data_IF_396389923106
#
_entry.id   IF_396389923106
#
_cell.length_a   1.000
_cell.length_b   1.000
_cell.length_c   1.000
_cell.angle_alpha   90.00
_cell.angle_beta   90.00
_cell.angle_gamma   90.00
#
_symmetry.space_group_name_H-M   'P 1'
#
loop_
_entity.id
_entity.type
_entity.pdbx_description
1 polymer ?
#
# COMPACT_ATOMS: atom_id res chain seq x y z
N UNK A 1 41.79 44.39 10.51
CA UNK A 1 41.84 43.39 11.68
C UNK A 1 40.36 43.70 12.21
N UNK A 2 39.57 42.37 11.46
CA UNK A 2 38.07 42.02 11.89
C UNK A 2 37.89 40.90 11.43
N UNK A 3 38.77 39.96 11.11
CA UNK A 3 38.17 38.68 9.97
C UNK A 3 38.92 37.19 10.87
N UNK A 4 39.36 37.52 12.04
CA UNK A 4 40.15 36.26 12.84
C UNK A 4 39.48 35.91 13.92
N UNK A 5 38.36 36.52 14.12
CA UNK A 5 37.31 35.78 15.56
C UNK A 5 36.47 35.13 16.29
N UNK A 6 36.35 34.06 14.87
CA UNK A 6 35.55 33.03 14.71
C UNK A 6 35.97 31.43 14.15
N UNK A 7 37.06 31.24 14.71
CA UNK A 7 37.59 30.24 14.60
C UNK A 7 37.61 29.45 16.10
N UNK A 8 36.95 27.93 16.18
CA UNK A 8 37.09 26.60 16.56
C UNK A 8 36.83 26.72 18.20
N UNK A 9 34.90 26.45 18.23
CA UNK A 9 34.82 25.85 19.07
C UNK A 9 34.30 24.33 18.64
N UNK A 10 35.58 23.71 18.67
CA UNK A 10 35.04 22.33 18.65
C UNK A 10 34.53 21.65 19.95
N UNK A 11 33.50 21.20 19.93
CA UNK A 11 32.09 20.78 20.09
C UNK A 11 30.77 20.68 19.33
N UNK A 12 30.89 19.48 18.53
CA UNK A 12 29.96 18.41 18.62
C UNK A 12 28.81 18.75 18.33
N UNK A 13 28.10 19.87 17.62
CA UNK A 13 26.71 19.66 16.66
C UNK A 13 27.14 19.35 15.52
N UNK A 14 27.36 18.62 14.63
CA UNK A 14 26.93 18.21 13.45
C UNK A 14 25.35 18.17 13.43
N UNK A 15 25.43 19.22 12.43
CA UNK A 15 23.76 19.32 11.71
C UNK A 15 23.52 18.41 11.01
N UNK A 16 22.73 17.61 11.87
CA UNK A 16 22.14 16.34 11.06
C UNK A 16 21.14 16.47 10.20
N UNK A 17 21.96 16.77 8.56
CA UNK A 17 20.79 16.87 7.54
C UNK A 17 20.08 15.41 6.86
N UNK A 18 18.47 15.55 7.53
CA UNK A 18 18.10 14.58 6.99
C UNK A 18 17.95 14.13 5.78
N UNK A 19 18.70 12.93 5.34
CA UNK A 19 18.47 12.59 3.60
C UNK A 19 17.43 12.76 3.21
N UNK A 20 17.21 13.88 2.10
CA UNK A 20 15.19 13.55 1.15
C UNK A 20 15.71 13.03 0.22
N UNK A 21 14.35 11.97 0.24
CA UNK A 21 14.14 10.80 -1.10
C UNK A 21 14.42 12.06 -2.57
N UNK A 22 14.56 11.49 -3.50
CA UNK A 22 14.75 12.15 -4.86
C UNK A 22 13.33 12.21 -5.68
N UNK A 23 12.88 13.10 -6.37
CA UNK A 23 11.61 13.28 -6.71
C UNK A 23 10.84 11.95 -8.00
N UNK A 24 11.94 11.87 -8.40
CA UNK A 24 11.94 10.11 -8.99
C UNK A 24 13.01 9.21 -8.76
N UNK A 25 12.08 8.36 -7.80
CA UNK A 25 12.58 7.26 -7.30
C UNK A 25 12.11 5.90 -8.42
N UNK A 26 13.44 5.53 -8.81
CA UNK A 26 13.31 3.97 -9.37
C UNK A 26 12.44 3.02 -8.52
N UNK A 27 11.30 2.25 -9.15
CA UNK A 27 10.22 1.63 -8.74
C UNK A 27 10.49 0.28 -9.22
N UNK A 28 10.23 -0.30 -8.35
CA UNK A 28 10.29 -1.86 -8.63
C UNK A 28 8.98 -2.46 -7.78
N UNK A 29 8.62 -3.28 -8.79
CA UNK A 29 6.85 -4.04 -8.52
C UNK A 29 7.19 -5.30 -7.77
N UNK A 30 6.37 -5.62 -6.86
CA UNK A 30 6.49 -6.90 -5.99
C UNK A 30 5.43 -7.98 -6.31
N UNK A 31 5.47 -8.71 -6.17
CA UNK A 31 4.47 -9.60 -6.52
C UNK A 31 4.25 -10.27 -5.03
N UNK A 32 3.14 -10.59 -4.58
CA UNK A 32 2.65 -10.87 -3.01
C UNK A 32 1.35 -11.99 -3.74
N UNK A 33 1.27 -12.97 -3.29
CA UNK A 33 0.60 -13.95 -3.02
C UNK A 33 -0.65 -14.07 -1.65
N UNK A 34 -1.88 -13.74 -2.33
CA UNK A 34 -2.99 -14.11 -1.33
C UNK A 34 -3.49 -14.79 -0.56
N UNK A 35 -2.77 -16.25 -0.92
CA UNK A 35 -3.27 -17.87 -0.41
C UNK A 35 -3.46 -17.63 1.01
N UNK A 36 -4.22 -18.50 1.96
CA UNK A 36 -4.30 -18.10 3.12
C UNK A 36 -3.56 -17.11 3.96
N UNK A 37 -3.24 -15.98 3.20
CA UNK A 37 -3.54 -14.87 4.47
C UNK A 37 -4.83 -14.01 4.41
N UNK A 38 -4.91 -13.81 6.12
CA UNK A 38 -5.62 -13.08 6.60
C UNK A 38 -5.69 -11.23 6.07
N UNK A 39 -7.03 -11.15 5.43
CA UNK A 39 -7.15 -9.78 4.92
C UNK A 39 -6.32 -8.34 5.20
N UNK A 40 -6.77 -8.62 6.53
CA UNK A 40 -6.14 -6.80 6.97
C UNK A 40 -4.46 -7.64 7.46
N UNK A 41 -3.54 -8.23 7.68
CA UNK A 41 -2.44 -8.41 7.46
C UNK A 41 -1.83 -8.50 6.01
N UNK A 42 -2.39 -9.07 5.10
CA UNK A 42 -2.13 -8.58 4.39
C UNK A 42 -2.10 -7.55 3.66
N UNK A 43 -3.29 -6.52 3.94
CA UNK A 43 -3.55 -5.11 3.57
C UNK A 43 -2.59 -4.04 4.16
N UNK A 44 -2.36 -4.37 5.36
CA UNK A 44 -0.99 -3.50 6.11
C UNK A 44 -0.03 -3.42 5.80
N UNK A 45 1.20 -4.89 5.14
CA UNK A 45 1.98 -5.24 4.69
C UNK A 45 1.82 -4.59 3.12
N UNK A 46 1.01 -4.80 2.32
CA UNK A 46 0.64 -3.65 0.87
C UNK A 46 0.97 -2.76 1.13
N UNK A 47 0.40 -1.57 1.89
CA UNK A 47 0.38 -0.06 2.23
C UNK A 47 1.57 0.26 3.25
N UNK A 48 2.28 -0.71 3.50
CA UNK A 48 3.81 -0.24 3.78
C UNK A 48 5.02 0.19 2.74
N UNK A 49 4.11 -1.12 2.02
CA UNK A 49 5.13 -1.02 0.57
C UNK A 49 4.30 0.04 -0.74
N UNK A 50 3.69 0.35 -0.84
CA UNK A 50 3.05 1.11 -1.38
C UNK A 50 3.64 2.52 -1.09
N UNK A 51 3.87 2.35 -0.08
CA UNK A 51 4.01 4.19 1.04
C UNK A 51 5.78 4.37 0.58
N UNK A 52 6.52 2.94 0.71
CA UNK A 52 7.79 2.99 0.43
C UNK A 52 8.06 2.71 1.93
N UNK A 53 7.76 2.54 3.17
CA UNK A 53 8.35 2.58 4.49
C UNK A 53 9.29 1.81 4.42
N UNK A 54 9.28 0.46 3.64
CA UNK A 54 10.30 -0.32 3.93
C UNK A 54 11.97 0.00 3.11
N UNK A 55 12.18 1.18 2.55
CA UNK A 55 12.98 1.99 2.47
C UNK A 55 13.35 2.78 2.79
N UNK A 56 14.69 2.69 3.58
CA UNK A 56 15.64 3.74 4.53
C UNK A 56 15.07 5.32 4.37
N UNK A 57 15.16 5.56 2.44
CA UNK A 57 15.23 6.89 1.77
C UNK A 57 13.97 7.11 2.28
N UNK A 58 12.81 6.83 2.70
CA UNK A 58 11.24 7.59 2.83
C UNK A 58 11.33 8.83 3.48
N UNK A 59 10.51 9.51 2.46
CA UNK A 59 10.25 10.78 2.71
C UNK A 59 8.67 11.21 2.57
N UNK A 60 7.91 11.85 3.57
CA UNK A 60 6.52 11.74 3.93
C UNK A 60 6.19 12.55 2.59
N UNK A 61 6.61 13.56 2.20
CA UNK A 61 5.98 14.73 1.20
C UNK A 61 6.36 13.97 -0.43
N UNK A 62 7.17 12.75 -0.56
CA UNK A 62 7.38 12.25 -1.84
C UNK A 62 7.32 11.28 -1.95
N UNK A 63 6.99 10.92 -3.28
CA UNK A 63 6.15 9.75 -3.51
C UNK A 63 7.62 8.28 -4.33
N UNK A 64 7.66 7.79 -2.96
CA UNK A 64 9.05 6.86 -3.08
C UNK A 64 8.75 5.45 -3.01
N UNK A 65 7.23 4.79 -2.85
CA UNK A 65 6.42 3.73 -2.63
C UNK A 65 6.43 3.21 -4.30
N UNK A 66 6.79 1.32 -3.75
CA UNK A 66 7.01 0.77 -4.99
C UNK A 66 5.36 -0.12 -5.47
N UNK A 67 5.25 -0.58 -6.57
CA UNK A 67 4.12 -1.13 -7.37
C UNK A 67 4.14 -2.38 -6.65
N UNK A 68 2.42 -2.95 -6.38
CA UNK A 68 2.21 -4.18 -5.59
C UNK A 68 1.08 -5.20 -6.42
N UNK A 69 1.48 -5.99 -7.16
CA UNK A 69 0.56 -6.83 -7.41
C UNK A 69 0.36 -7.88 -6.44
N UNK A 70 -1.12 -7.79 -6.49
CA UNK A 70 -1.65 -8.85 -5.44
C UNK A 70 -2.17 -10.31 -6.26
N UNK A 71 -1.73 -11.57 -6.14
CA UNK A 71 -2.14 -12.58 -7.04
C UNK A 71 -3.08 -13.58 -5.88
N UNK A 72 -4.16 -14.03 -6.30
CA UNK A 72 -5.20 -15.34 -5.54
C UNK A 72 -5.97 -14.68 -5.03
N UNK A 73 -6.14 -13.40 -5.34
CA UNK A 73 -7.14 -12.46 -3.93
C UNK A 73 -8.49 -13.78 -4.11
N UNK A 74 -9.02 -14.42 -4.91
CA UNK A 74 -10.03 -15.69 -4.11
C UNK A 74 -10.23 -16.41 -3.14
N UNK A 75 -8.42 -16.40 -2.47
CA UNK A 75 -8.05 -17.32 -1.38
C UNK A 75 -7.84 -16.77 0.18
N UNK A 76 -8.30 -15.52 -0.44
CA UNK A 76 -7.89 -14.80 0.73
C UNK A 76 -8.57 -15.25 2.77
N UNK A 77 -8.06 -14.97 3.21
CA UNK A 77 -8.76 -15.37 5.08
C UNK A 77 -9.76 -14.27 5.60
N UNK A 78 -10.49 -14.55 6.11
CA UNK A 78 -11.28 -13.65 7.04
C UNK A 78 -11.60 -14.50 8.01
N UNK A 79 -10.96 -14.05 9.56
CA UNK A 79 -11.39 -15.00 10.94
C UNK A 79 -12.54 -14.59 11.23
N UNK A 80 -13.36 -15.63 11.63
CA UNK A 80 -14.63 -15.57 12.60
C UNK A 80 -15.79 -16.05 11.88
N UNK A 81 -16.78 -14.58 12.35
CA UNK A 81 -18.12 -14.54 11.93
C UNK A 81 -18.07 -13.50 10.60
N UNK A 82 -16.99 -13.14 10.37
CA UNK A 82 -16.96 -11.96 9.33
C UNK A 82 -17.02 -12.15 7.95
N UNK A 83 -17.21 -12.90 7.35
CA UNK A 83 -17.96 -13.96 6.12
C UNK A 83 -19.08 -13.50 6.12
N UNK A 84 -19.85 -13.77 7.15
CA UNK A 84 -21.59 -13.23 7.22
C UNK A 84 -21.96 -11.74 8.24
N UNK A 85 -21.08 -11.51 8.49
CA UNK A 85 -21.93 -9.68 9.25
C UNK A 85 -20.93 -8.63 8.76
N UNK A 86 -20.01 -9.05 7.65
CA UNK A 86 -19.29 -7.49 7.33
C UNK A 86 -20.31 -7.14 6.21
N UNK A 87 -20.88 -5.82 6.14
CA UNK A 87 -21.79 -5.36 5.23
C UNK A 87 -20.89 -3.89 4.75
N UNK A 88 -20.73 -4.11 3.36
CA UNK A 88 -20.35 -2.99 2.75
C UNK A 88 -21.47 -2.32 2.10
N UNK A 89 -21.11 -0.80 2.31
CA UNK A 89 -22.13 0.24 1.99
C UNK A 89 -22.08 0.79 1.19
N UNK A 90 -22.81 1.28 -0.07
CA UNK A 90 -22.34 2.15 -1.10
C UNK A 90 -23.90 2.57 -1.55
N UNK A 91 -23.15 4.08 -1.41
CA UNK A 91 -24.67 5.67 -1.70
C UNK A 91 -24.27 5.89 -2.77
N UNK A 92 -25.25 6.09 -3.86
CA UNK A 92 -25.95 6.94 -5.04
C UNK A 92 -25.72 8.32 -4.75
N UNK A 93 -26.08 8.52 -3.72
CA UNK A 93 -26.21 10.49 -3.56
C UNK A 93 -27.48 10.61 -3.74
N UNK A 94 -28.93 9.92 -4.27
CA UNK A 94 -30.16 10.45 -4.51
C UNK A 94 -30.51 9.50 -2.75
N UNK A 95 -32.20 10.19 -2.60
CA UNK A 95 -33.12 9.31 -1.80
C UNK A 95 -33.54 8.03 -1.99
N UNK A 96 -33.37 7.33 -0.86
CA UNK A 96 -33.47 5.76 -0.96
C UNK A 96 -32.06 5.05 -1.73
N UNK A 97 -30.72 5.61 -1.70
CA UNK A 97 -30.03 5.01 -3.09
C UNK A 97 -28.35 4.00 -2.32
N UNK A 98 -29.21 3.85 -0.97
CA UNK A 98 -28.31 2.95 -0.49
C UNK A 98 -28.23 1.43 -0.74
N UNK A 99 -27.17 0.76 -0.98
CA UNK A 99 -26.56 0.09 -1.52
C UNK A 99 -26.03 -0.77 -0.31
N UNK A 100 -26.37 -2.36 -0.42
CA UNK A 100 -25.96 -2.94 0.83
C UNK A 100 -25.14 -4.01 0.44
N UNK A 101 -24.37 -4.68 0.21
CA UNK A 101 -23.45 -6.27 -0.12
C UNK A 101 -22.66 -6.92 1.25
N UNK A 102 -22.62 -7.90 1.34
CA UNK A 102 -22.45 -8.71 2.38
C UNK A 102 -20.85 -9.42 1.62
N UNK A 103 -20.15 -9.65 2.97
CA UNK A 103 -18.96 -10.03 2.23
C UNK A 103 -19.09 -10.69 1.11
N UNK A 104 -19.75 -12.04 1.66
CA UNK A 104 -19.67 -13.48 0.84
C UNK A 104 -20.16 -13.04 -0.34
N UNK A 105 -21.21 -12.33 -0.87
CA UNK A 105 -21.71 -11.75 -2.34
C UNK A 105 -20.85 -10.92 -3.07
N UNK A 106 -19.94 -9.81 -2.40
CA UNK A 106 -18.24 -9.23 -2.89
C UNK A 106 -17.46 -10.34 -3.79
N UNK A 107 -17.58 -11.52 -2.44
CA UNK A 107 -16.26 -12.41 -3.03
C UNK A 107 -16.66 -13.54 -4.02
N UNK A 108 -18.20 -13.60 -4.41
CA UNK A 108 -18.24 -14.21 -5.44
C UNK A 108 -18.56 -13.44 -6.86
N UNK A 109 -18.86 -12.20 -6.45
CA UNK A 109 -18.93 -10.98 -7.91
C UNK A 109 -17.30 -10.90 -8.24
N UNK A 110 -16.98 -10.07 -6.95
CA UNK A 110 -15.53 -9.44 -7.45
C UNK A 110 -14.32 -9.79 -6.23
N UNK A 111 -13.14 -10.58 -5.98
CA UNK A 111 -12.89 -11.23 -4.75
C UNK A 111 -11.65 -9.87 -5.22
N UNK A 112 -11.21 -9.19 -6.03
CA UNK A 112 -10.86 -8.04 -5.90
C UNK A 112 -10.46 -7.40 -5.65
N UNK A 113 -12.39 -6.66 -6.10
CA UNK A 113 -12.75 -6.20 -5.54
C UNK A 113 -12.01 -5.14 -3.53
N UNK A 114 -12.80 -6.52 -3.06
CA UNK A 114 -12.40 -6.70 -1.56
C UNK A 114 -10.89 -6.54 -1.05
N UNK A 115 -10.39 -6.90 -1.70
CA UNK A 115 -8.45 -6.37 -1.35
C UNK A 115 -8.29 -5.31 -1.63
N UNK A 116 -9.06 -4.73 -2.75
CA UNK A 116 -9.02 -3.18 -3.18
C UNK A 116 -9.34 -2.45 -1.89
N UNK A 117 -10.04 -2.23 -1.33
CA UNK A 117 -11.05 -1.60 -0.34
C UNK A 117 -10.00 -1.68 0.87
N UNK A 118 -9.68 -2.71 0.81
CA UNK A 118 -8.87 -3.22 2.32
C UNK A 118 -7.65 -2.30 1.68
N UNK A 119 -6.99 -2.39 1.58
CA UNK A 119 -5.56 -2.05 0.65
C UNK A 119 -5.69 -0.22 0.90
N UNK A 120 -6.87 0.43 0.06
CA UNK A 120 -7.11 1.43 -0.66
C UNK A 120 -7.57 2.21 0.96
N UNK A 121 -8.20 1.99 2.02
CA UNK A 121 -8.62 1.96 3.44
C UNK A 121 -7.18 2.70 4.45
N UNK A 122 -6.30 1.90 4.14
CA UNK A 122 -4.88 2.09 4.51
C UNK A 122 -3.79 2.85 3.98
N UNK A 123 -4.24 3.47 3.00
CA UNK A 123 -3.50 4.88 2.15
C UNK A 123 -3.89 6.06 2.39
N UNK A 124 -2.98 6.92 2.76
CA UNK A 124 -3.67 8.12 3.33
C UNK A 124 -4.49 9.11 2.02
N UNK A 125 -5.17 9.24 2.93
CA UNK A 125 -6.94 10.32 1.21
C UNK A 125 -6.13 11.39 1.39
N UNK A 126 -4.84 11.75 0.95
CA UNK A 126 -4.48 12.51 -0.28
C UNK A 126 -4.30 12.57 -1.43
N UNK A 127 -3.80 13.80 -2.51
CA UNK A 127 -2.83 13.59 -3.91
C UNK A 127 -1.85 12.40 -4.19
N UNK A 128 -1.06 12.60 -3.19
CA UNK A 128 -0.15 11.65 -2.66
C UNK A 128 -0.89 10.33 -2.71
N UNK A 129 -1.76 9.93 -2.16
CA UNK A 129 -2.34 8.60 -1.78
C UNK A 129 -3.03 8.01 -2.83
N UNK A 130 -3.52 9.34 -3.64
CA UNK A 130 -4.56 8.80 -5.12
C UNK A 130 -3.24 8.14 -6.25
N UNK A 131 -1.87 8.97 -6.31
CA UNK A 131 -1.47 8.27 -7.20
C UNK A 131 -0.59 7.06 -6.29
N UNK A 132 -0.43 6.49 -4.96
CA UNK A 132 0.04 5.47 -4.41
C UNK A 132 -0.96 4.21 -5.09
N UNK A 133 -2.60 4.25 -5.20
CA UNK A 133 -3.44 3.99 -5.44
C UNK A 133 -3.16 3.28 -7.25
N UNK A 134 -3.06 4.08 -7.45
CA UNK A 134 -2.58 3.42 -9.04
C UNK A 134 -1.49 3.00 -9.34
N UNK A 135 -0.79 2.38 -8.32
CA UNK A 135 0.45 1.26 -8.61
C UNK A 135 -0.55 -0.07 -8.34
N UNK A 136 -1.40 -0.27 -7.34
CA UNK A 136 -2.22 -1.36 -6.57
C UNK A 136 -2.92 -1.61 -7.94
N UNK A 137 -2.45 -3.66 -8.21
CA UNK A 137 -3.05 -4.36 -9.03
C UNK A 137 -3.01 -5.47 -8.52
N UNK A 138 -4.42 -6.08 -8.74
CA UNK A 138 -5.00 -7.13 -7.62
C UNK A 138 -5.79 -7.65 -8.86
N UNK A 139 -5.99 -9.18 -8.94
CA UNK A 139 -5.80 -10.65 -9.54
C UNK A 139 -6.64 -11.54 -8.74
N UNK A 140 -7.75 -11.90 -9.26
CA UNK A 140 -8.37 -13.34 -8.50
C UNK A 140 -7.50 -14.39 -9.10
N UNK A 141 -6.89 -14.74 -9.98
CA UNK A 141 -6.09 -15.71 -10.09
C UNK A 141 -4.72 -15.90 -10.12
N UNK A 142 -4.05 -16.32 -10.04
CA UNK A 142 -2.62 -16.79 -9.83
C UNK A 142 -1.88 -15.87 -11.05
N UNK A 143 -2.22 -16.02 -12.21
CA UNK A 143 -1.99 -15.15 -13.18
C UNK A 143 -1.98 -13.40 -13.50
N UNK A 144 -0.80 -12.73 -13.75
CA UNK A 144 -0.44 -11.60 -13.77
C UNK A 144 0.32 -11.64 -15.42
N UNK A 145 -0.69 -10.34 -16.12
CA UNK A 145 -0.37 -9.62 -17.53
C UNK A 145 0.95 -9.01 -17.51
N UNK A 146 1.52 -8.96 -16.31
CA UNK A 146 2.77 -7.70 -16.04
C UNK A 146 4.16 -8.51 -16.17
N UNK A 147 4.55 -9.40 -17.19
CA UNK A 147 5.96 -10.09 -16.81
C UNK A 147 6.88 -9.01 -17.42
N UNK A 148 6.48 -7.87 -18.14
CA UNK A 148 7.57 -7.59 -18.63
C UNK A 148 8.66 -6.43 -17.74
N UNK A 149 8.12 -6.57 -16.16
CA UNK A 149 8.49 -5.61 -14.93
C UNK A 149 9.13 -6.36 -13.77
N UNK A 150 9.67 -7.52 -14.10
CA UNK A 150 10.34 -8.70 -13.46
C UNK A 150 10.34 -8.47 -12.01
N UNK A 151 8.84 -8.45 -11.33
CA UNK A 151 9.01 -8.55 -10.10
C UNK A 151 9.49 -9.24 -9.03
N UNK A 152 9.43 -8.43 -7.92
CA UNK A 152 10.38 -9.66 -6.75
C UNK A 152 9.23 -10.17 -5.86
N UNK A 153 9.50 -11.31 -6.04
CA UNK A 153 8.58 -12.08 -5.23
C UNK A 153 9.22 -12.12 -3.94
N UNK A 154 7.71 -11.73 -2.85
CA UNK A 154 8.10 -11.30 -1.71
C UNK A 154 6.74 -12.30 -0.87
N UNK A 155 7.88 -13.58 -0.40
CA UNK A 155 7.25 -14.52 0.53
C UNK A 155 6.89 -13.76 1.51
N UNK A 156 5.47 -13.25 2.09
CA UNK A 156 4.70 -13.14 2.94
C UNK A 156 4.65 -13.94 4.38
N UNK A 157 5.72 -14.26 4.99
CA UNK A 157 5.82 -14.98 6.27
C UNK A 157 5.07 -14.65 7.22
N UNK A 158 4.31 -15.68 8.10
CA UNK A 158 3.13 -15.73 8.93
C UNK A 158 3.72 -14.88 9.99
#
# INVERSE_FOLDING_TARGET
MLNDRFEEREGVYRRQRTPLAKAQAERDWVVIDATNQTLGRLASKCAAILRGKHKPTFTPSVDCGDGVIVVNADKIVVTGKKANQKIYYNHSGYLGGLRARTYREMMERDPSEVVRIAINGMVPHTRLGRLMRTRLRVYSGPDHPHTAQAPDEVSAAN
#
